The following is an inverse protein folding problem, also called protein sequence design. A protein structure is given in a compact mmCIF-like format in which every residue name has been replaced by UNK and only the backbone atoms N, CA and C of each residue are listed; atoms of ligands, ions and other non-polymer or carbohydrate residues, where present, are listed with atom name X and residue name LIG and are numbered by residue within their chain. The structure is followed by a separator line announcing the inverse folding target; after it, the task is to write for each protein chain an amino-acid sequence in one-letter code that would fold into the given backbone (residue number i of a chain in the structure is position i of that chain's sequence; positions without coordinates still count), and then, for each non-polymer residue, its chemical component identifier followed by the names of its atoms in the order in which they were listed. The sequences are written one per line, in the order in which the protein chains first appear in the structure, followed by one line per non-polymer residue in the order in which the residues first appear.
data_IF_657113370932
#
_entry.id   IF_657113370932
#
_cell.length_a   1.000
_cell.length_b   1.000
_cell.length_c   1.000
_cell.angle_alpha   90.00
_cell.angle_beta   90.00
_cell.angle_gamma   90.00
#
_symmetry.space_group_name_H-M   'P 1'
#
loop_
_entity.id
_entity.type
_entity.pdbx_description
1 polymer ?
#
# COMPACT_ATOMS: atom_id res chain seq x y z
N UNK A 1 32.23 -68.10 -0.76
CA UNK A 1 33.17 -66.80 -0.14
C UNK A 1 31.61 -65.73 -1.00
N UNK A 2 30.94 -65.43 0.30
CA UNK A 2 29.83 -64.33 0.25
C UNK A 2 30.41 -63.20 1.29
N UNK A 3 30.67 -62.28 0.41
CA UNK A 3 31.65 -60.71 1.11
C UNK A 3 29.99 -59.67 1.57
N UNK A 4 29.81 -59.93 2.61
CA UNK A 4 28.24 -59.23 2.75
C UNK A 4 29.33 -57.97 2.95
N UNK A 5 28.70 -56.42 2.66
CA UNK A 5 28.42 -55.72 2.38
C UNK A 5 28.10 -54.82 3.93
N UNK A 6 28.17 -54.47 4.42
CA UNK A 6 28.10 -53.41 5.42
C UNK A 6 28.43 -51.82 4.98
N UNK A 7 26.81 -51.57 4.57
CA UNK A 7 26.38 -50.12 4.43
C UNK A 7 26.23 -49.64 6.01
N UNK A 8 26.74 -48.40 6.39
CA UNK A 8 26.66 -48.17 7.61
C UNK A 8 25.09 -47.44 7.74
N UNK A 9 24.26 -47.65 8.68
CA UNK A 9 23.18 -46.77 8.92
C UNK A 9 23.23 -45.14 8.86
N UNK A 10 22.39 -44.67 7.86
CA UNK A 10 22.41 -43.13 8.07
C UNK A 10 21.83 -42.77 9.22
N UNK A 11 22.54 -42.29 10.00
CA UNK A 11 22.66 -41.51 11.43
C UNK A 11 23.58 -40.35 11.35
N UNK A 12 22.33 -39.11 11.00
CA UNK A 12 22.93 -37.78 12.02
C UNK A 12 21.88 -36.41 12.04
N UNK A 13 21.08 -36.61 13.23
CA UNK A 13 19.90 -35.40 13.45
C UNK A 13 20.88 -34.12 13.86
N UNK A 14 21.46 -33.68 12.55
CA UNK A 14 22.61 -32.26 12.61
C UNK A 14 21.40 -31.72 11.76
N UNK A 15 20.90 -30.92 11.73
CA UNK A 15 20.31 -29.66 11.22
C UNK A 15 21.48 -28.52 11.08
N UNK A 16 21.86 -28.50 10.02
CA UNK A 16 23.09 -27.42 10.69
C UNK A 16 22.22 -25.77 9.73
N UNK A 17 22.56 -25.07 10.66
CA UNK A 17 22.50 -23.80 10.40
C UNK A 17 22.32 -23.49 8.82
N UNK A 18 23.32 -23.78 8.23
CA UNK A 18 23.54 -23.88 6.83
C UNK A 18 22.75 -24.30 5.77
N UNK A 19 22.03 -25.10 6.28
CA UNK A 19 20.44 -25.88 5.16
C UNK A 19 19.07 -25.46 5.65
N UNK A 20 19.02 -24.14 6.42
CA UNK A 20 18.12 -23.46 6.95
C UNK A 20 18.34 -21.78 5.81
N UNK A 21 19.60 -21.53 5.59
CA UNK A 21 19.88 -20.37 4.82
C UNK A 21 19.43 -20.20 3.27
N UNK A 22 19.27 -21.59 2.33
CA UNK A 22 18.14 -21.48 1.30
C UNK A 22 16.39 -21.13 1.38
N UNK A 23 16.20 -22.35 2.59
CA UNK A 23 14.92 -22.17 2.95
C UNK A 23 14.14 -20.50 3.64
N UNK A 24 15.13 -19.97 3.94
CA UNK A 24 14.37 -18.30 4.63
C UNK A 24 14.91 -17.14 3.40
N UNK A 25 15.67 -17.76 1.94
CA UNK A 25 15.78 -16.69 1.26
C UNK A 25 14.75 -16.94 0.23
N UNK A 26 14.39 -18.23 0.31
CA UNK A 26 13.35 -18.81 -0.60
C UNK A 26 12.04 -18.36 0.04
N UNK A 27 11.81 -18.13 1.11
CA UNK A 27 10.64 -17.77 2.24
C UNK A 27 10.40 -15.85 1.63
N UNK A 28 11.61 -15.55 1.95
CA UNK A 28 12.01 -14.08 1.64
C UNK A 28 11.51 -13.46 0.28
N UNK A 29 11.37 -14.54 -0.98
CA UNK A 29 10.78 -13.99 -2.45
C UNK A 29 9.33 -14.69 -2.39
N UNK A 30 9.27 -15.72 -1.22
CA UNK A 30 7.59 -15.79 -1.24
C UNK A 30 6.55 -14.69 -0.95
N UNK A 31 7.30 -13.70 0.42
CA UNK A 31 6.68 -12.83 1.37
C UNK A 31 6.44 -11.66 1.09
N UNK A 32 7.46 -11.25 -0.12
CA UNK A 32 7.03 -10.35 -1.26
C UNK A 32 6.13 -10.45 -2.39
N UNK A 33 5.06 -10.74 -2.36
CA UNK A 33 4.01 -11.04 -3.60
C UNK A 33 4.20 -9.81 -4.52
N UNK A 34 4.99 -10.29 -6.05
CA UNK A 34 5.14 -8.91 -6.71
C UNK A 34 3.70 -8.55 -7.31
N UNK A 35 2.41 -7.57 -6.80
CA UNK A 35 1.97 -6.89 -7.45
C UNK A 35 2.42 -5.16 -7.87
N UNK A 36 2.89 -4.74 -6.39
CA UNK A 36 3.14 -3.46 -6.55
C UNK A 36 4.24 -3.04 -7.67
N UNK A 37 4.98 -3.92 -7.78
CA UNK A 37 6.14 -3.99 -8.68
C UNK A 37 5.72 -4.51 -10.33
N UNK A 38 4.45 -5.54 -10.18
CA UNK A 38 4.20 -5.91 -11.62
C UNK A 38 3.36 -5.15 -12.26
N UNK A 39 2.18 -4.33 -11.53
CA UNK A 39 1.66 -3.09 -12.24
C UNK A 39 1.72 -2.17 -12.28
N UNK A 40 3.22 -1.69 -11.82
CA UNK A 40 4.29 -0.82 -12.32
C UNK A 40 5.85 -0.86 -13.38
N UNK A 41 5.58 -2.55 -13.46
CA UNK A 41 6.58 -2.89 -14.59
C UNK A 41 5.98 -2.83 -16.17
N UNK A 42 4.83 -2.29 -16.32
CA UNK A 42 4.48 -2.20 -17.68
C UNK A 42 4.27 -0.31 -17.64
N UNK A 43 4.49 0.50 -18.40
CA UNK A 43 4.78 2.16 -18.42
C UNK A 43 3.64 2.15 -18.69
N UNK A 44 2.76 1.40 -19.58
CA UNK A 44 1.23 2.52 -20.41
C UNK A 44 0.09 2.17 -19.01
N UNK A 45 0.57 1.13 -17.78
CA UNK A 45 -0.61 1.33 -16.92
C UNK A 45 -0.28 1.79 -15.75
N UNK A 46 0.92 2.03 -15.76
CA UNK A 46 1.31 2.91 -14.81
C UNK A 46 0.37 4.22 -15.31
N UNK A 47 0.97 4.41 -16.41
CA UNK A 47 0.37 6.23 -17.09
C UNK A 47 -1.22 6.04 -16.30
N UNK A 48 -1.83 5.12 -16.73
CA UNK A 48 -3.41 5.21 -16.35
C UNK A 48 -3.62 5.45 -15.06
N UNK A 49 -2.41 4.59 -13.94
CA UNK A 49 -3.02 4.24 -13.22
C UNK A 49 -3.05 5.93 -12.71
N UNK A 50 -1.65 6.59 -13.14
CA UNK A 50 -1.70 7.89 -12.62
C UNK A 50 -2.48 8.78 -12.78
N UNK A 51 -3.23 8.75 -13.93
CA UNK A 51 -4.34 9.47 -14.41
C UNK A 51 -5.15 9.30 -14.21
N UNK A 52 -5.91 8.13 -13.77
CA UNK A 52 -7.09 7.78 -13.09
C UNK A 52 -7.06 8.37 -11.07
N UNK A 53 -6.37 7.81 -10.81
CA UNK A 53 -5.30 8.81 -9.55
C UNK A 53 -5.23 10.16 -9.30
N UNK A 54 -5.11 10.52 -10.40
CA UNK A 54 -4.70 12.27 -9.96
C UNK A 54 -6.28 12.32 -10.30
N UNK A 55 -6.83 12.08 -11.08
CA UNK A 55 -8.70 12.56 -11.26
C UNK A 55 -9.50 12.23 -10.01
N UNK A 56 -9.19 11.15 -9.14
CA UNK A 56 -9.75 11.17 -8.70
C UNK A 56 -9.26 11.65 -7.29
N UNK A 57 -7.74 11.55 -6.88
CA UNK A 57 -7.65 12.53 -5.78
C UNK A 57 -7.77 14.31 -5.92
N UNK A 58 -7.77 14.56 -7.10
CA UNK A 58 -8.36 16.23 -7.43
C UNK A 58 -9.81 16.50 -6.28
N UNK A 59 -10.43 15.61 -6.88
CA UNK A 59 -12.20 15.45 -5.97
C UNK A 59 -12.07 15.25 -4.74
N UNK A 60 -11.14 14.40 -4.47
CA UNK A 60 -11.41 14.14 -2.62
C UNK A 60 -10.52 15.14 -2.26
N UNK A 61 -9.42 15.92 -2.64
CA UNK A 61 -8.46 16.85 -1.97
C UNK A 61 -9.12 18.01 -2.02
N UNK A 62 -10.11 18.73 -3.13
CA UNK A 62 -10.97 19.36 -2.98
C UNK A 62 -11.87 19.89 -2.39
N UNK A 63 -12.59 18.28 -1.99
CA UNK A 63 -13.70 18.42 -1.22
C UNK A 63 -13.11 18.26 0.25
N UNK A 64 -12.58 17.66 0.72
CA UNK A 64 -11.50 17.37 2.09
C UNK A 64 -10.74 18.70 2.30
N UNK A 65 -10.17 19.50 1.56
CA UNK A 65 -9.53 20.41 2.00
C UNK A 65 -10.45 21.21 2.25
N UNK A 66 -11.84 21.92 1.61
CA UNK A 66 -12.57 23.00 1.77
C UNK A 66 -13.47 22.15 2.77
N UNK A 67 -13.28 21.17 2.87
CA UNK A 67 -14.35 20.99 4.62
C UNK A 67 -13.22 20.89 5.54
N UNK A 68 -11.91 20.65 5.56
CA UNK A 68 -11.04 21.05 6.67
C UNK A 68 -10.85 22.57 6.73
N UNK A 69 -10.91 23.44 5.91
CA UNK A 69 -10.37 24.80 5.59
C UNK A 69 -12.16 25.47 6.31
N UNK A 70 -13.39 24.95 6.32
CA UNK A 70 -14.24 25.48 6.77
C UNK A 70 -14.35 25.52 8.07
N UNK A 71 -13.68 23.86 8.58
CA UNK A 71 -14.06 23.82 9.92
C UNK A 71 -12.77 24.36 10.36
N UNK A 72 -12.20 24.62 10.35
CA UNK A 72 -10.91 25.09 10.83
C UNK A 72 -10.88 26.75 11.54
N UNK A 73 -11.84 27.16 10.30
CA UNK A 73 -12.64 28.61 10.09
C UNK A 73 -13.92 28.97 10.31
N UNK A 74 -14.52 28.07 11.45
CA UNK A 74 -15.93 28.25 11.42
C UNK A 74 -16.68 29.61 11.84
N UNK A 75 -17.70 29.88 11.50
CA UNK A 75 -17.99 31.65 11.83
C UNK A 75 -17.03 32.56 11.64
N UNK A 76 -16.06 32.98 10.95
CA UNK A 76 -15.41 33.67 10.48
C UNK A 76 -15.53 33.80 8.59
N UNK A 77 -15.75 32.82 7.96
CA UNK A 77 -15.69 32.77 6.37
C UNK A 77 -17.37 33.25 6.42
N UNK A 78 -16.99 34.22 5.19
CA UNK A 78 -18.42 34.81 4.51
C UNK A 78 -19.14 33.77 4.08
N UNK A 79 -19.71 32.93 4.05
CA UNK A 79 -20.49 32.20 3.85
C UNK A 79 -21.32 31.62 5.01
N UNK A 80 -20.57 31.50 6.09
CA UNK A 80 -21.53 31.73 7.57
C UNK A 80 -21.94 33.02 7.86
N UNK A 81 -21.36 33.94 7.92
CA UNK A 81 -22.28 35.04 8.34
C UNK A 81 -23.04 35.99 7.31
N UNK A 82 -22.97 35.72 5.95
CA UNK A 82 -23.71 36.28 4.81
C UNK A 82 -25.45 36.26 5.31
N UNK A 83 -25.70 35.46 5.61
CA UNK A 83 -27.25 35.19 6.21
C UNK A 83 -27.07 36.40 6.96
N UNK A 84 -26.85 37.13 7.76
CA UNK A 84 -26.84 38.03 8.54
C UNK A 84 -26.94 39.53 7.63
N UNK A 85 -26.57 39.69 6.59
CA UNK A 85 -26.72 40.58 5.84
C UNK A 85 -27.58 40.57 4.35
N UNK A 86 -28.13 39.35 4.07
CA UNK A 86 -28.92 39.80 2.38
C UNK A 86 -30.54 39.17 3.07
N UNK A 87 -30.54 39.04 4.27
CA UNK A 87 -31.58 39.57 5.31
C UNK A 87 -32.45 41.09 5.32
N UNK A 88 -31.67 42.07 4.59
CA UNK A 88 -32.04 43.25 5.26
C UNK A 88 -32.17 44.31 4.07
N UNK A 89 -31.99 43.31 2.94
CA UNK A 89 -32.59 44.10 1.15
C UNK A 89 -33.77 44.07 0.90
N UNK A 90 -34.99 43.13 1.86
CA UNK A 90 -36.17 43.18 1.11
C UNK A 90 -37.43 43.51 2.41
N UNK A 91 -36.88 44.79 3.09
CA UNK A 91 -37.57 45.72 3.73
C UNK A 91 -37.65 46.76 2.86
#
# INVERSE_FOLDING_TARGET
SHTISLRPPFSSPHLSVIDIFPELVLSFERIYPLPLLAYLRRTSTFAVTIMVGAVFFERVFDQGGDAIFEQMNRGKLWKHIKHNYENKEEE
#
